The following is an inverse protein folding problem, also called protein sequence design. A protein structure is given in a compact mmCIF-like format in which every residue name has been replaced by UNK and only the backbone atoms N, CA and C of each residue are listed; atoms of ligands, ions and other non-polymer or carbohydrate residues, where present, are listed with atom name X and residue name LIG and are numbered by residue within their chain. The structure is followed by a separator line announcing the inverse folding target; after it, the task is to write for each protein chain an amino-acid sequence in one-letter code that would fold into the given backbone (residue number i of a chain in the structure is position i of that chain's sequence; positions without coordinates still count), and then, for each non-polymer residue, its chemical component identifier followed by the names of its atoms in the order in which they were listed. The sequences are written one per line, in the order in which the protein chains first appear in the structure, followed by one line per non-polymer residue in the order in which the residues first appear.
data_IF_729615643414
#
_entry.id   IF_729615643414
#
_cell.length_a   1.000
_cell.length_b   1.000
_cell.length_c   1.000
_cell.angle_alpha   90.00
_cell.angle_beta   90.00
_cell.angle_gamma   90.00
#
_symmetry.space_group_name_H-M   'P 1'
#
loop_
_entity.id
_entity.type
_entity.pdbx_description
1 polymer ?
#
# COMPACT_ATOMS: atom_id res chain seq x y z
N UNK A 1 -5.49 -13.89 -15.88
CA UNK A 1 -3.93 -13.12 -15.57
C UNK A 1 -4.71 -11.60 -14.69
N UNK A 2 -4.31 -11.55 -13.62
CA UNK A 2 -4.42 -10.59 -13.01
C UNK A 2 -4.67 -8.85 -13.70
N UNK A 3 -5.27 -8.25 -13.45
CA UNK A 3 -5.07 -6.68 -14.32
C UNK A 3 -3.65 -6.40 -13.94
N UNK A 4 -2.87 -6.03 -14.89
CA UNK A 4 -1.36 -5.49 -13.91
C UNK A 4 -1.75 -4.15 -14.07
N UNK A 5 -2.22 -3.39 -12.78
CA UNK A 5 -2.12 -2.24 -11.96
C UNK A 5 -1.27 -1.25 -12.43
N UNK A 6 -1.46 -0.21 -12.84
CA UNK A 6 -0.32 1.05 -13.21
C UNK A 6 0.40 1.32 -12.46
N UNK A 7 1.65 0.72 -11.84
CA UNK A 7 2.33 1.71 -10.76
C UNK A 7 3.53 2.43 -11.20
N UNK A 8 3.52 3.17 -11.10
CA UNK A 8 4.44 4.48 -11.82
C UNK A 8 5.66 4.57 -10.56
N UNK A 9 6.65 5.28 -10.72
CA UNK A 9 7.82 5.50 -10.11
C UNK A 9 8.01 5.99 -9.27
N UNK A 10 6.66 7.00 -8.66
CA UNK A 10 6.28 7.25 -7.24
C UNK A 10 5.89 6.31 -6.20
N UNK A 11 5.21 5.39 -6.82
CA UNK A 11 4.44 4.13 -6.19
C UNK A 11 5.66 3.46 -5.31
N UNK A 12 6.67 3.17 -6.49
CA UNK A 12 8.20 2.22 -6.50
C UNK A 12 8.70 3.27 -5.35
N UNK A 13 9.16 4.77 -5.60
CA UNK A 13 9.51 5.35 -4.72
C UNK A 13 9.13 5.43 -2.80
N UNK A 14 7.42 5.44 -2.77
CA UNK A 14 6.69 5.57 -1.67
C UNK A 14 7.34 3.78 -0.82
N UNK A 15 7.13 3.01 -1.74
CA UNK A 15 7.54 1.63 -1.47
C UNK A 15 8.82 1.56 -0.82
N UNK A 16 9.72 1.99 -1.17
CA UNK A 16 11.69 2.09 -0.47
C UNK A 16 11.15 3.12 0.29
N UNK A 17 11.01 3.94 0.40
CA UNK A 17 10.96 4.39 2.26
C UNK A 17 9.80 3.85 3.14
N UNK A 18 8.81 2.98 2.93
CA UNK A 18 8.01 2.05 3.78
C UNK A 18 8.55 0.96 3.81
N UNK A 19 9.52 0.31 3.30
CA UNK A 19 10.25 -0.88 3.35
C UNK A 19 11.56 -0.70 4.02
N UNK A 20 11.65 0.88 4.13
CA UNK A 20 13.17 1.49 5.18
C UNK A 20 14.11 1.24 4.42
N UNK A 21 13.87 0.76 3.01
CA UNK A 21 15.21 0.63 1.97
C UNK A 21 16.63 1.32 2.67
N UNK A 22 17.81 0.62 2.94
CA UNK A 22 19.22 1.16 3.19
C UNK A 22 19.56 2.06 1.37
N UNK A 23 19.82 3.16 1.61
CA UNK A 23 20.81 3.68 0.21
C UNK A 23 19.78 4.48 -0.10
N UNK A 24 20.55 4.66 -1.75
CA UNK A 24 19.88 5.82 -2.52
C UNK A 24 18.46 5.24 -3.25
N UNK A 25 17.66 6.16 -3.21
CA UNK A 25 16.61 5.58 -4.29
C UNK A 25 17.08 5.36 -5.53
N UNK A 26 17.92 6.56 -6.76
CA UNK A 26 18.18 6.91 -7.41
C UNK A 26 18.99 5.16 -7.55
N UNK A 27 20.39 4.95 -7.30
CA UNK A 27 21.14 3.41 -7.18
C UNK A 27 19.62 2.47 -6.92
N UNK A 28 19.03 2.09 -6.10
CA UNK A 28 17.56 1.59 -5.96
C UNK A 28 16.76 1.04 -7.43
N UNK A 29 16.07 2.30 -8.19
CA UNK A 29 15.98 2.48 -9.64
C UNK A 29 16.54 1.98 -10.77
N UNK A 30 18.29 1.69 -10.23
CA UNK A 30 19.35 1.57 -11.28
C UNK A 30 19.09 -0.08 -11.44
N UNK A 31 19.26 -0.86 -10.23
CA UNK A 31 19.23 -1.98 -9.85
C UNK A 31 18.23 -2.54 -10.34
N UNK A 32 18.47 -3.71 -11.43
CA UNK A 32 16.64 -4.37 -12.24
C UNK A 32 16.08 -4.66 -11.26
N UNK A 33 16.47 -5.92 -10.33
CA UNK A 33 16.30 -6.66 -9.48
C UNK A 33 15.46 -5.85 -8.89
N UNK A 34 16.42 -4.81 -8.39
CA UNK A 34 15.56 -4.23 -7.21
C UNK A 34 14.35 -3.09 -7.28
N UNK A 35 14.24 -2.69 -8.13
CA UNK A 35 12.79 -1.85 -9.05
C UNK A 35 12.15 -3.17 -9.53
N UNK A 36 12.52 -4.44 -9.78
CA UNK A 36 11.32 -5.37 -9.91
C UNK A 36 10.24 -5.53 -8.62
N UNK A 37 11.59 -5.73 -7.44
CA UNK A 37 10.98 -6.13 -5.77
C UNK A 37 10.01 -5.10 -5.51
N UNK A 38 10.16 -3.96 -5.82
CA UNK A 38 9.62 -2.69 -4.80
C UNK A 38 8.16 -2.31 -5.86
N UNK A 39 8.33 -2.72 -7.23
CA UNK A 39 7.09 -2.56 -8.08
C UNK A 39 6.46 -3.53 -7.79
N UNK A 40 6.38 -5.07 -7.62
CA UNK A 40 5.83 -6.25 -7.05
C UNK A 40 5.51 -5.53 -5.80
N UNK A 41 6.03 -5.11 -5.10
CA UNK A 41 5.01 -4.50 -3.76
C UNK A 41 4.21 -3.50 -3.76
N UNK A 42 4.71 -2.53 -4.51
CA UNK A 42 3.43 -1.42 -5.21
C UNK A 42 2.83 -2.22 -5.38
N UNK A 43 2.20 -3.08 -6.31
CA UNK A 43 1.37 -3.66 -7.25
C UNK A 43 0.61 -4.49 -6.47
N UNK A 44 1.25 -5.07 -4.91
CA UNK A 44 0.62 -5.75 -3.88
C UNK A 44 -0.23 -4.79 -3.16
N UNK A 45 -0.07 -4.25 -2.97
CA UNK A 45 -0.47 -2.47 -1.60
C UNK A 45 -1.28 -1.86 -2.56
N UNK A 46 -1.34 -1.48 -4.00
CA UNK A 46 -2.99 -1.22 -4.57
C UNK A 46 -3.82 -2.34 -4.80
N UNK A 47 -3.29 -3.46 -5.16
CA UNK A 47 -4.28 -4.81 -5.09
C UNK A 47 -5.27 -4.84 -3.67
N UNK A 48 -4.82 -4.73 -2.74
CA UNK A 48 -4.94 -4.40 -1.61
C UNK A 48 -6.13 -3.50 -0.84
N UNK A 49 -5.16 -2.70 -1.06
CA UNK A 49 -6.03 -1.40 -1.20
C UNK A 49 -7.54 -0.89 -2.22
N UNK A 50 -7.63 -1.63 -3.44
CA UNK A 50 -8.60 -1.92 -4.44
C UNK A 50 -9.64 -2.76 -3.77
N UNK A 51 -8.61 -4.08 -2.82
CA UNK A 51 -9.81 -5.47 -2.40
C UNK A 51 -10.47 -4.86 -1.04
N UNK A 52 -9.86 -3.97 -0.13
CA UNK A 52 -10.53 -3.43 1.05
C UNK A 52 -11.73 -2.25 0.66
N UNK A 53 -13.31 -2.61 1.13
CA UNK A 53 -13.79 -1.65 0.93
C UNK A 53 -13.67 -0.34 1.91
N UNK A 54 -13.72 0.86 1.63
CA UNK A 54 -13.19 2.24 2.44
C UNK A 54 -14.17 1.38 3.99
N UNK A 55 -13.15 1.38 5.00
CA UNK A 55 -13.68 1.45 6.37
C UNK A 55 -14.88 2.72 6.43
N UNK A 56 -15.85 1.89 6.77
CA UNK A 56 -16.89 3.12 7.12
C UNK A 56 -16.69 4.28 8.23
N UNK A 57 -16.21 5.40 7.82
CA UNK A 57 -15.96 6.19 8.57
C UNK A 57 -17.46 6.56 9.35
N UNK A 58 -17.46 6.16 11.11
CA UNK A 58 -17.85 6.58 12.01
C UNK A 58 -18.94 5.49 12.43
N UNK A 59 -18.25 4.66 13.33
CA UNK A 59 -18.47 3.90 13.91
C UNK A 59 -18.35 4.85 15.26
N UNK A 60 -18.57 5.69 16.36
CA UNK A 60 -18.68 6.28 17.42
C UNK A 60 -18.54 4.97 18.08
N UNK A 61 -17.24 4.56 18.77
CA UNK A 61 -16.74 4.05 19.43
C UNK A 61 -17.77 3.90 21.17
N UNK A 62 -18.61 5.02 21.26
CA UNK A 62 -19.11 5.68 22.64
C UNK A 62 -20.30 4.64 22.28
N UNK A 63 -20.79 4.15 20.82
CA UNK A 63 -22.19 3.57 20.93
C UNK A 63 -21.85 2.31 22.09
N UNK A 64 -21.26 1.53 21.25
CA UNK A 64 -20.84 0.29 21.27
C UNK A 64 -20.52 -0.10 23.05
N UNK A 65 -19.92 0.86 23.87
CA UNK A 65 -19.76 1.02 25.27
C UNK A 65 -20.86 0.96 25.53
N UNK A 66 -22.37 1.46 25.57
CA UNK A 66 -23.83 1.70 26.08
C UNK A 66 -24.34 0.70 25.99
N UNK A 67 -24.41 -0.22 24.93
CA UNK A 67 -24.79 -1.27 25.37
C UNK A 67 -26.21 -1.54 25.03
N UNK A 68 -26.73 -0.20 23.99
CA UNK A 68 -28.19 0.26 23.47
C UNK A 68 -27.89 -0.77 22.24
N UNK A 69 -28.76 -2.11 22.09
CA UNK A 69 -29.54 -2.58 20.70
C UNK A 69 -30.76 -2.30 20.77
N UNK A 70 -31.94 -2.18 19.94
CA UNK A 70 -32.72 -1.86 20.38
C UNK A 70 -33.18 -3.14 18.96
#
# INVERSE_FOLDING_TARGET
MPARLDVTDEDIAREFRELRCVGDIVDALASPGLRLALRNCAEIRKQRASSTPPKPAHVDLKRLASGDSD
#
